data_IF_371810173110
#
_entry.id   IF_371810173110
#
_cell.length_a   1.000
_cell.length_b   1.000
_cell.length_c   1.000
_cell.angle_alpha   90.00
_cell.angle_beta   90.00
_cell.angle_gamma   90.00
#
_symmetry.space_group_name_H-M   'P 1'
#
loop_
_entity.id
_entity.type
_entity.pdbx_description
1 polymer ?
#
# COMPACT_ATOMS: atom_id res chain seq x y z
N UNK A 1 16.71 -14.27 -6.50
CA UNK A 1 15.52 -14.37 -5.84
C UNK A 1 15.06 -13.33 -4.86
N UNK A 2 15.08 -12.38 -5.11
CA UNK A 2 15.30 -11.04 -3.87
C UNK A 2 13.99 -10.83 -4.41
N UNK A 3 12.97 -11.61 -3.11
CA UNK A 3 11.69 -11.23 -2.52
C UNK A 3 11.88 -10.17 -1.77
N UNK A 4 11.48 -8.84 -2.01
CA UNK A 4 11.28 -7.38 -1.37
C UNK A 4 10.30 -8.07 -0.82
N UNK A 5 10.09 -8.24 0.62
CA UNK A 5 9.20 -8.27 1.41
C UNK A 5 8.67 -6.49 1.87
N UNK A 6 7.79 -6.22 1.50
CA UNK A 6 7.41 -4.75 2.13
C UNK A 6 7.11 -4.38 3.54
N UNK A 7 7.74 -4.42 3.97
CA UNK A 7 7.70 -4.55 5.82
C UNK A 7 7.23 -2.91 5.68
N UNK A 8 5.41 -2.82 6.52
CA UNK A 8 5.22 -1.36 6.67
C UNK A 8 6.29 -1.39 7.79
N UNK A 9 6.55 0.26 7.45
CA UNK A 9 7.36 0.87 8.69
C UNK A 9 6.23 1.44 9.53
N UNK A 10 6.67 0.92 10.66
CA UNK A 10 5.93 1.65 11.65
C UNK A 10 6.24 2.96 12.18
N UNK A 11 5.79 4.45 11.71
CA UNK A 11 5.88 4.94 12.55
C UNK A 11 5.30 5.38 13.89
N UNK A 12 6.25 4.80 14.79
CA UNK A 12 6.27 5.10 15.86
C UNK A 12 5.76 6.87 16.21
N UNK A 13 5.17 6.72 16.68
CA UNK A 13 4.67 8.58 16.82
C UNK A 13 3.68 9.14 15.89
N UNK A 14 2.80 8.89 14.85
CA UNK A 14 1.83 9.86 14.53
C UNK A 14 -0.04 9.63 15.77
N UNK A 15 0.24 10.76 16.19
CA UNK A 15 -0.77 11.25 16.77
C UNK A 15 -2.19 11.90 16.34
N UNK A 16 -3.16 10.29 16.14
CA UNK A 16 -4.52 10.83 15.44
C UNK A 16 -5.08 11.39 16.72
N UNK A 17 -5.28 13.01 16.56
CA UNK A 17 -5.93 13.85 17.17
C UNK A 17 -6.91 14.13 16.91
N UNK A 18 -8.16 13.57 17.52
CA UNK A 18 -9.57 13.96 17.70
C UNK A 18 -9.88 14.12 18.67
N UNK A 19 -9.47 15.56 19.45
CA UNK A 19 -10.21 15.76 21.11
C UNK A 19 -11.51 16.45 21.02
N UNK A 20 -11.95 15.64 21.83
CA UNK A 20 -13.33 15.61 22.24
C UNK A 20 -13.32 15.14 23.61
N UNK A 21 -12.93 16.70 24.13
CA UNK A 21 -13.12 16.59 25.59
C UNK A 21 -14.56 15.96 26.27
N UNK A 22 -14.54 14.89 27.52
CA UNK A 22 -14.95 14.79 28.29
C UNK A 22 -14.65 14.21 29.42
N UNK A 23 -14.91 15.64 30.53
CA UNK A 23 -14.25 14.86 31.98
C UNK A 23 -14.67 13.97 32.34
N UNK A 24 -14.27 12.43 32.39
CA UNK A 24 -14.81 10.86 32.98
C UNK A 24 -13.58 10.22 33.34
N UNK A 25 -14.00 9.59 34.58
CA UNK A 25 -12.38 8.81 35.27
C UNK A 25 -12.12 7.70 34.49
N UNK A 26 -10.30 7.48 34.94
CA UNK A 26 -9.96 7.32 33.82
C UNK A 26 -9.29 5.68 34.50
N UNK A 27 -10.58 4.85 34.95
CA UNK A 27 -10.55 3.44 35.40
C UNK A 27 -11.30 2.41 34.93
N UNK A 28 -12.24 3.13 33.90
CA UNK A 28 -12.73 1.68 33.17
C UNK A 28 -12.66 1.70 31.93
N UNK A 29 -11.41 1.85 31.29
CA UNK A 29 -11.46 1.57 30.11
C UNK A 29 -10.08 0.08 29.87
N UNK A 30 -10.41 -0.53 30.94
CA UNK A 30 -9.68 -1.99 30.09
C UNK A 30 -10.11 -2.73 29.15
N UNK A 31 -8.90 -3.15 28.20
CA UNK A 31 -8.78 -3.98 27.02
C UNK A 31 -9.90 -3.98 25.88
N UNK A 32 -10.89 -3.59 25.69
CA UNK A 32 -11.71 -4.01 24.96
C UNK A 32 -11.89 -3.43 23.85
N UNK A 33 -11.58 -2.99 23.13
CA UNK A 33 -11.53 -2.60 21.86
C UNK A 33 -10.15 -3.49 20.79
N UNK A 34 -11.34 -4.24 19.93
CA UNK A 34 -10.71 -5.41 19.35
C UNK A 34 -9.75 -4.60 18.47
N UNK A 35 -8.92 -4.83 18.64
CA UNK A 35 -7.53 -4.33 17.97
C UNK A 35 -7.58 -5.09 16.59
N UNK A 36 -8.51 -4.94 15.12
CA UNK A 36 -8.03 -6.20 14.16
C UNK A 36 -6.81 -6.93 13.70
N UNK A 37 -7.49 -8.06 14.08
CA UNK A 37 -6.25 -8.81 13.90
C UNK A 37 -4.96 -8.77 12.66
N UNK A 38 -3.56 -8.95 12.69
CA UNK A 38 -2.74 -8.70 11.88
C UNK A 38 -2.77 -9.94 10.84
N UNK A 39 -3.83 -10.00 10.09
CA UNK A 39 -4.51 -11.04 9.20
C UNK A 39 -5.64 -11.11 8.79
N UNK A 40 -6.50 -10.43 8.95
CA UNK A 40 -8.17 -10.21 8.58
C UNK A 40 -8.52 -9.50 7.96
N UNK A 41 -7.36 -7.95 7.49
CA UNK A 41 -7.86 -6.93 6.83
C UNK A 41 -7.68 -7.66 4.66
N UNK A 42 -7.80 -6.41 4.04
CA UNK A 42 -7.40 -6.64 2.90
C UNK A 42 -5.72 -5.64 2.93
N UNK A 43 -4.99 -6.95 1.90
CA UNK A 43 -3.97 -6.66 1.69
C UNK A 43 -3.72 -6.48 0.07
N UNK A 44 -2.63 -6.49 0.00
CA UNK A 44 -1.85 -5.47 -1.07
C UNK A 44 -0.68 -6.39 -1.62
N UNK A 45 -0.67 -6.58 -2.76
CA UNK A 45 0.14 -7.88 -3.74
C UNK A 45 1.18 -6.52 -4.49
N UNK A 46 2.11 -6.57 -4.96
CA UNK A 46 2.57 -6.21 -5.73
C UNK A 46 2.94 -7.13 -7.27
N UNK A 47 2.22 -7.06 -8.06
CA UNK A 47 2.16 -7.96 -9.42
C UNK A 47 3.11 -7.74 -10.02
N UNK A 48 3.70 -6.26 -10.37
CA UNK A 48 4.63 -5.65 -11.13
C UNK A 48 5.35 -4.64 -10.41
N UNK A 49 6.60 -5.06 -10.39
CA UNK A 49 7.76 -4.12 -9.66
C UNK A 49 8.41 -2.85 -10.54
N UNK A 50 8.30 -1.46 -10.21
CA UNK A 50 8.79 -0.99 -10.59
C UNK A 50 10.35 -1.23 -11.41
N UNK A 51 10.48 -0.84 -12.61
CA UNK A 51 12.63 -0.88 -12.98
C UNK A 51 13.04 -0.32 -12.25
N UNK A 52 13.73 -0.73 -11.51
CA UNK A 52 15.13 -0.72 -10.66
C UNK A 52 15.81 0.71 -11.36
N UNK A 53 16.34 0.63 -12.55
CA UNK A 53 16.99 1.74 -13.19
C UNK A 53 16.76 2.32 -14.60
N UNK A 54 17.11 3.26 -14.96
CA UNK A 54 16.74 3.62 -16.47
C UNK A 54 15.43 4.63 -16.36
N UNK A 55 14.98 4.93 -15.38
CA UNK A 55 13.96 6.28 -15.21
C UNK A 55 15.03 7.11 -14.44
N UNK A 56 14.52 8.27 -15.53
CA UNK A 56 15.36 9.70 -15.05
C UNK A 56 14.02 10.71 -14.37
N UNK A 57 14.21 11.28 -13.24
CA UNK A 57 13.36 12.23 -12.60
C UNK A 57 14.04 13.81 -13.57
N UNK A 58 12.71 14.35 -13.01
CA UNK A 58 12.88 15.03 -14.35
C UNK A 58 12.60 16.67 -13.51
N UNK A 59 13.50 18.02 -13.62
CA UNK A 59 13.04 19.78 -13.04
C UNK A 59 11.74 20.29 -13.75
N UNK A 60 10.94 20.64 -12.88
CA UNK A 60 9.51 21.42 -13.58
C UNK A 60 9.49 22.03 -14.21
N UNK A 61 11.03 22.84 -14.55
CA UNK A 61 10.90 23.31 -16.06
C UNK A 61 11.58 22.73 -17.61
N UNK A 62 11.06 21.46 -17.22
CA UNK A 62 11.37 20.23 -18.51
C UNK A 62 9.63 20.36 -19.04
N UNK A 63 8.54 20.73 -18.33
CA UNK A 63 7.05 20.72 -18.48
C UNK A 63 6.77 19.09 -18.30
N UNK A 64 4.93 18.68 -18.35
CA UNK A 64 4.44 18.07 -17.49
C UNK A 64 4.34 16.47 -18.09
N UNK A 65 5.27 16.18 -18.81
CA UNK A 65 4.92 14.87 -19.78
C UNK A 65 6.40 13.90 -20.09
N UNK A 66 7.29 12.89 -19.39
CA UNK A 66 8.38 12.84 -19.68
C UNK A 66 8.40 11.46 -19.45
N UNK A 67 6.83 10.94 -19.50
CA UNK A 67 6.68 9.23 -19.57
C UNK A 67 6.60 8.39 -18.12
N UNK A 68 5.40 7.51 -17.43
CA UNK A 68 5.59 6.75 -16.72
C UNK A 68 6.36 6.14 -15.79
N UNK A 69 6.56 5.52 -15.42
CA UNK A 69 7.48 4.89 -14.46
C UNK A 69 7.29 3.36 -15.03
N UNK A 70 8.28 2.61 -15.85
CA UNK A 70 8.74 1.74 -16.26
C UNK A 70 8.40 0.41 -15.46
N UNK A 71 7.72 -0.45 -15.37
CA UNK A 71 7.60 -2.32 -15.17
C UNK A 71 8.99 -2.70 -15.25
N UNK A 72 9.08 -3.75 -13.96
CA UNK A 72 10.59 -4.17 -14.30
C UNK A 72 10.77 -5.62 -15.64
N UNK A 73 9.27 -6.03 -15.87
CA UNK A 73 9.32 -6.64 -17.32
C UNK A 73 8.86 -5.98 -18.29
N UNK A 74 9.07 -4.72 -18.50
CA UNK A 74 9.10 -3.42 -19.45
C UNK A 74 10.63 -3.99 -20.61
N UNK A 75 9.84 -4.11 -21.54
CA UNK A 75 11.39 -4.12 -22.92
C UNK A 75 10.82 -3.24 -23.90
N UNK A 76 11.70 -3.35 -24.96
CA UNK A 76 11.37 -2.45 -26.34
C UNK A 76 10.52 -3.27 -27.31
N UNK A 77 9.38 -2.36 -27.18
CA UNK A 77 8.11 -3.29 -27.98
C UNK A 77 7.00 -3.75 -27.26
N UNK A 78 7.30 -4.47 -25.55
CA UNK A 78 6.48 -4.57 -24.55
C UNK A 78 6.53 -3.27 -23.38
N UNK A 79 5.72 -2.45 -23.15
CA UNK A 79 5.36 -1.55 -22.24
C UNK A 79 4.57 -2.28 -20.86
N UNK A 80 4.80 -2.28 -19.59
CA UNK A 80 4.73 -2.65 -18.76
C UNK A 80 5.04 -1.50 -17.77
N UNK A 81 4.03 -1.45 -16.75
CA UNK A 81 3.77 -0.58 -15.41
C UNK A 81 3.74 -1.29 -13.93
N UNK A 82 4.09 -0.57 -13.21
CA UNK A 82 4.50 -0.83 -11.99
C UNK A 82 2.76 -0.88 -11.33
N UNK A 83 2.39 -2.46 -10.96
CA UNK A 83 1.10 -2.70 -11.08
C UNK A 83 0.75 -3.39 -9.27
N UNK A 84 -0.10 -3.25 -8.67
CA UNK A 84 -0.69 -3.96 -7.26
C UNK A 84 -1.95 -4.14 -7.51
N UNK A 85 -2.17 -5.31 -6.92
CA UNK A 85 -3.81 -5.91 -6.43
C UNK A 85 -3.91 -5.78 -5.26
N UNK A 86 -5.37 -5.70 -4.76
CA UNK A 86 -5.99 -5.88 -3.32
C UNK A 86 -6.33 -6.60 -3.59
N UNK A 87 -6.19 -7.82 -2.74
CA UNK A 87 -6.47 -9.00 -2.25
C UNK A 87 -6.73 -9.22 -1.07
N UNK A 88 -7.99 -10.14 -0.45
CA UNK A 88 -8.55 -10.16 0.86
C UNK A 88 -8.23 -12.17 1.45
N UNK A 89 -8.16 -12.43 2.47
CA UNK A 89 -8.20 -13.68 2.69
C UNK A 89 -9.15 -14.30 2.51
N UNK A 90 -9.59 -15.22 2.08
CA UNK A 90 -10.77 -16.23 2.18
C UNK A 90 -10.90 -16.88 3.19
N UNK A 91 -11.66 -16.03 3.90
CA UNK A 91 -12.44 -16.55 5.31
C UNK A 91 -13.85 -16.64 4.67
N UNK A 92 -14.36 -18.23 3.83
CA UNK A 92 -15.78 -18.25 4.08
C UNK A 92 -16.52 -17.33 2.42
N UNK A 93 -16.42 -18.49 1.35
CA UNK A 93 -17.16 -18.38 0.67
C UNK A 93 -17.59 -17.58 -0.08
N UNK A 94 -17.20 -16.64 -0.15
CA UNK A 94 -17.56 -15.24 -1.24
C UNK A 94 -16.46 -15.08 -1.77
N UNK A 95 -16.50 -15.21 -3.11
CA UNK A 95 -15.85 -15.05 -4.40
C UNK A 95 -14.91 -13.40 -4.22
N UNK A 96 -13.85 -13.29 -3.57
CA UNK A 96 -12.90 -11.57 -3.63
C UNK A 96 -13.63 -10.99 -4.64
N UNK A 97 -13.16 -9.99 -4.18
CA UNK A 97 -13.20 -8.54 -5.31
C UNK A 97 -11.89 -8.33 -5.41
N UNK A 98 -11.27 -8.31 -6.55
CA UNK A 98 -10.17 -7.96 -6.60
C UNK A 98 -9.59 -7.09 -7.62
N UNK A 99 -9.10 -6.09 -7.06
CA UNK A 99 -8.57 -4.94 -7.80
C UNK A 99 -7.17 -4.44 -8.60
N UNK A 100 -7.15 -4.11 -9.11
CA UNK A 100 -5.89 -4.51 -10.15
C UNK A 100 -5.71 -3.13 -10.01
N UNK A 101 -4.61 -2.48 -9.61
CA UNK A 101 -4.14 -0.82 -9.76
C UNK A 101 -2.65 -0.38 -10.95
N UNK A 102 -2.72 -0.15 -11.73
CA UNK A 102 -1.45 0.16 -12.20
C UNK A 102 -0.98 1.66 -12.08
N UNK A 103 0.42 1.86 -11.73
CA UNK A 103 0.89 3.05 -10.99
C UNK A 103 1.60 3.77 -12.25
#
# INVERSE_FOLDING_TARGET
MSTYLFTPRREAGSPTGIGVGLKGDLKTLGSDIPLPSPGEGPYLVIVEQPKQRGFRFRYGCEGPSHGGLPGASSEKGRKTYPTVKVSRREGGGQPGREVTVRL
#
